data_IF_182080686095
#
_entry.id   IF_182080686095
#
_cell.length_a   1.000
_cell.length_b   1.000
_cell.length_c   1.000
_cell.angle_alpha   90.00
_cell.angle_beta   90.00
_cell.angle_gamma   90.00
#
_symmetry.space_group_name_H-M   'P 1'
#
loop_
_entity.id
_entity.type
_entity.pdbx_description
1 polymer ?
#
# COMPACT_ATOMS: atom_id res chain seq x y z
N UNK A 1 -27.13 -20.42 69.66
CA UNK A 1 -25.74 -20.33 70.51
C UNK A 1 -25.45 -21.69 69.45
N UNK A 2 -24.07 -21.27 69.43
CA UNK A 2 -22.99 -20.48 69.13
C UNK A 2 -21.69 -21.02 68.60
N UNK A 3 -21.44 -20.68 67.24
CA UNK A 3 -20.40 -21.24 66.52
C UNK A 3 -19.42 -20.39 66.74
N UNK A 4 -18.56 -20.35 67.12
CA UNK A 4 -17.54 -18.78 67.35
C UNK A 4 -16.63 -19.54 66.11
N UNK A 5 -16.23 -18.41 65.69
CA UNK A 5 -14.65 -17.82 65.18
C UNK A 5 -13.73 -18.95 65.04
N UNK A 6 -12.76 -19.40 64.01
CA UNK A 6 -11.86 -19.75 63.75
C UNK A 6 -10.84 -18.70 62.87
N UNK A 7 -11.12 -17.57 62.76
CA UNK A 7 -9.79 -16.75 61.59
C UNK A 7 -8.80 -16.64 62.44
N UNK A 8 -7.37 -17.75 61.99
CA UNK A 8 -6.40 -17.49 62.12
C UNK A 8 -5.58 -16.26 62.60
N UNK A 9 -5.92 -15.69 63.56
CA UNK A 9 -4.71 -14.31 63.74
C UNK A 9 -3.83 -14.49 62.87
N UNK A 10 -3.72 -13.43 62.09
CA UNK A 10 -2.62 -12.74 61.59
C UNK A 10 -1.62 -12.24 62.16
N UNK A 11 -0.99 -13.00 62.40
CA UNK A 11 0.08 -12.71 63.60
C UNK A 11 1.35 -11.74 62.70
N UNK A 12 0.87 -10.72 62.94
CA UNK A 12 1.51 -9.22 62.64
C UNK A 12 3.24 -9.28 63.07
N UNK A 13 3.74 -9.46 61.95
CA UNK A 13 5.20 -9.34 61.77
C UNK A 13 5.73 -7.93 62.24
N UNK A 14 5.81 -7.99 63.65
CA UNK A 14 6.72 -6.55 63.70
C UNK A 14 7.88 -6.16 63.39
N UNK A 15 7.66 -5.38 62.26
CA UNK A 15 8.77 -4.58 61.82
C UNK A 15 9.75 -4.42 62.08
N UNK A 16 10.92 -5.30 62.21
CA UNK A 16 12.35 -5.38 63.25
C UNK A 16 12.81 -3.74 62.24
N UNK A 17 13.04 -2.89 63.33
CA UNK A 17 13.87 -1.70 63.10
C UNK A 17 15.05 -1.90 62.40
N UNK A 18 15.91 -3.18 62.63
CA UNK A 18 17.11 -3.80 61.91
C UNK A 18 17.04 -4.31 60.79
N UNK A 19 16.12 -4.59 60.19
CA UNK A 19 15.84 -5.39 58.86
C UNK A 19 15.23 -4.23 58.16
N UNK A 20 14.60 -3.07 58.58
CA UNK A 20 13.95 -2.38 57.85
C UNK A 20 15.61 -0.97 57.92
N UNK A 21 16.08 -1.21 58.76
CA UNK A 21 17.90 -0.39 58.36
C UNK A 21 18.26 -1.04 57.22
N UNK A 22 18.50 -2.22 57.51
CA UNK A 22 19.04 -3.41 56.15
C UNK A 22 18.22 -2.92 55.06
N UNK A 23 17.64 -3.05 55.14
CA UNK A 23 16.56 -2.76 53.55
C UNK A 23 16.70 -1.31 52.89
N UNK A 24 17.22 -0.44 54.00
CA UNK A 24 17.33 1.01 53.44
C UNK A 24 18.80 0.87 52.97
N UNK A 25 19.82 0.42 53.77
CA UNK A 25 21.45 0.33 53.57
C UNK A 25 21.49 -0.54 52.48
N UNK A 26 20.79 -1.43 51.74
CA UNK A 26 20.92 -2.48 50.58
C UNK A 26 20.05 -1.31 49.56
N UNK A 27 19.18 -0.72 49.32
CA UNK A 27 18.49 0.41 48.59
C UNK A 27 19.69 1.20 48.25
N UNK A 28 20.16 1.92 49.06
CA UNK A 28 20.85 3.31 49.37
C UNK A 28 22.77 2.48 48.21
N UNK A 29 22.97 1.11 48.50
CA UNK A 29 23.86 0.62 48.25
C UNK A 29 23.65 0.44 46.92
N UNK A 30 22.66 0.22 46.35
CA UNK A 30 22.23 -0.58 44.71
C UNK A 30 22.26 1.17 44.29
N UNK A 31 21.80 1.91 44.45
CA UNK A 31 21.40 3.07 44.15
C UNK A 31 23.03 3.77 43.85
N UNK A 32 23.78 3.47 44.60
CA UNK A 32 24.87 4.06 44.20
C UNK A 32 25.61 3.16 43.40
N UNK A 33 25.71 2.05 43.51
CA UNK A 33 26.63 0.86 42.29
C UNK A 33 25.68 1.20 40.93
N UNK A 34 24.71 1.72 41.17
CA UNK A 34 23.95 1.86 39.88
C UNK A 34 24.34 3.50 38.83
N UNK A 35 24.63 4.05 40.09
CA UNK A 35 24.73 5.80 39.86
C UNK A 35 26.63 5.49 38.83
N UNK A 36 27.09 4.92 39.41
CA UNK A 36 28.37 4.81 39.22
C UNK A 36 28.65 4.17 37.79
N UNK A 37 27.86 2.97 37.64
CA UNK A 37 28.13 2.14 36.68
C UNK A 37 26.98 2.85 35.49
N UNK A 38 26.49 3.88 35.60
CA UNK A 38 25.42 4.56 34.88
C UNK A 38 26.41 5.64 34.34
N UNK A 39 27.08 6.20 35.18
CA UNK A 39 28.86 7.40 34.82
C UNK A 39 30.05 6.76 34.45
N UNK A 40 29.69 5.38 33.65
CA UNK A 40 30.64 4.51 33.46
C UNK A 40 30.65 4.94 31.79
N UNK A 41 31.94 5.65 31.00
CA UNK A 41 31.70 5.78 29.79
C UNK A 41 30.58 5.08 28.71
N UNK A 42 31.12 3.20 29.25
CA UNK A 42 31.09 2.43 28.54
C UNK A 42 29.32 2.29 28.21
N UNK A 43 29.06 2.85 29.46
CA UNK A 43 27.20 2.09 30.10
C UNK A 43 26.68 3.20 28.94
N UNK A 44 27.33 4.73 29.15
CA UNK A 44 26.39 5.66 28.25
C UNK A 44 26.35 5.70 27.10
N UNK A 45 27.75 4.94 25.97
CA UNK A 45 27.36 4.73 24.23
C UNK A 45 26.83 3.52 24.64
N UNK A 46 26.23 2.77 25.32
CA UNK A 46 25.53 1.48 25.10
C UNK A 46 23.66 2.10 25.24
N UNK A 47 23.93 2.94 25.81
CA UNK A 47 22.63 3.86 26.47
C UNK A 47 22.00 3.96 25.25
N UNK A 48 23.18 5.11 24.82
CA UNK A 48 23.45 6.20 23.47
C UNK A 48 22.83 5.04 21.84
N UNK A 49 23.36 4.50 22.28
CA UNK A 49 23.39 3.38 21.29
C UNK A 49 21.78 2.79 21.01
N UNK A 50 21.38 2.16 22.29
CA UNK A 50 20.03 2.07 22.35
C UNK A 50 18.76 2.96 21.76
N UNK A 51 19.16 4.27 22.65
CA UNK A 51 17.89 5.55 22.08
C UNK A 51 18.31 5.30 20.09
N UNK A 52 19.25 5.71 19.61
CA UNK A 52 19.36 5.79 18.48
C UNK A 52 19.27 4.42 18.13
N UNK A 53 19.26 3.30 18.21
CA UNK A 53 18.29 2.22 17.71
C UNK A 53 16.64 2.28 17.61
N UNK A 54 16.38 2.74 18.84
CA UNK A 54 14.77 3.01 19.27
C UNK A 54 14.17 4.51 18.20
N UNK A 55 14.83 5.20 18.28
CA UNK A 55 14.69 6.73 17.18
C UNK A 55 14.73 6.38 15.76
N UNK A 56 15.23 5.03 15.42
CA UNK A 56 15.65 4.52 13.83
C UNK A 56 14.34 3.74 13.94
N UNK A 57 14.27 3.09 14.83
CA UNK A 57 12.77 2.05 14.86
C UNK A 57 11.57 2.49 14.70
N UNK A 58 11.50 4.03 15.36
CA UNK A 58 9.97 4.67 15.17
C UNK A 58 10.42 5.61 13.85
N UNK A 59 11.53 6.05 13.51
CA UNK A 59 11.90 6.77 12.15
C UNK A 59 11.35 5.73 10.87
N UNK A 60 11.42 4.63 11.29
CA UNK A 60 11.09 3.47 10.23
C UNK A 60 10.02 3.19 10.10
N UNK A 61 9.19 2.96 11.05
CA UNK A 61 7.57 2.75 11.40
C UNK A 61 6.48 4.42 10.68
N UNK A 62 7.57 5.13 11.19
CA UNK A 62 6.88 6.41 10.23
C UNK A 62 6.66 6.85 9.07
N UNK A 63 8.34 6.37 8.47
CA UNK A 63 8.53 6.21 6.83
C UNK A 63 7.29 5.18 6.43
N UNK A 64 7.48 4.39 6.92
CA UNK A 64 6.34 2.95 6.38
C UNK A 64 4.84 3.74 6.53
N UNK A 65 3.64 4.48 7.22
CA UNK A 65 3.05 4.87 7.56
C UNK A 65 2.78 5.76 6.63
N UNK A 66 3.71 7.12 6.17
CA UNK A 66 3.37 8.02 5.40
C UNK A 66 3.48 6.99 4.02
N UNK A 67 4.53 6.24 3.40
CA UNK A 67 4.41 5.25 2.53
C UNK A 67 3.37 4.91 1.94
N UNK A 68 2.50 4.35 3.10
CA UNK A 68 1.21 3.61 2.85
C UNK A 68 0.28 4.32 2.56
N UNK A 69 0.42 5.81 2.74
CA UNK A 69 -0.86 6.83 3.04
C UNK A 69 -0.58 7.50 1.42
N UNK A 70 0.62 7.89 1.19
CA UNK A 70 0.88 8.11 -0.64
C UNK A 70 0.56 6.84 -1.84
N UNK A 71 0.79 5.79 -1.34
CA UNK A 71 0.39 4.23 -1.91
C UNK A 71 -0.61 4.18 -1.97
N UNK A 72 -2.00 4.76 -1.15
CA UNK A 72 -2.93 4.43 -1.05
C UNK A 72 -3.81 5.95 -1.95
N UNK A 73 -3.34 7.00 -2.15
CA UNK A 73 -3.63 7.98 -3.13
C UNK A 73 -3.49 7.47 -4.24
N UNK A 74 -1.96 7.14 -5.10
CA UNK A 74 -1.53 6.74 -5.86
C UNK A 74 -2.37 5.11 -6.51
N UNK A 75 -2.84 4.34 -5.58
CA UNK A 75 -3.65 2.71 -6.30
C UNK A 75 -5.07 4.01 -6.23
N UNK A 76 -5.59 4.52 -5.65
CA UNK A 76 -6.89 5.22 -6.29
C UNK A 76 -7.04 5.92 -7.44
N UNK A 77 -5.79 6.55 -7.71
CA UNK A 77 -5.63 7.36 -9.20
C UNK A 77 -5.51 6.20 -10.43
N UNK A 78 -4.62 5.18 -10.15
CA UNK A 78 -4.10 4.12 -10.90
C UNK A 78 -5.60 3.29 -11.57
N UNK A 79 -6.52 2.98 -10.31
CA UNK A 79 -8.36 2.61 -10.29
C UNK A 79 -8.62 3.41 -11.42
N UNK A 80 -8.62 4.66 -11.08
CA UNK A 80 -9.36 6.09 -11.97
C UNK A 80 -9.13 5.59 -13.67
N UNK A 81 -7.19 5.96 -13.72
CA UNK A 81 -7.01 5.61 -15.27
C UNK A 81 -7.59 4.30 -15.72
N UNK A 82 -7.45 3.04 -15.06
CA UNK A 82 -7.70 1.93 -15.43
C UNK A 82 -9.10 1.63 -16.01
N UNK A 83 -10.30 2.41 -14.83
CA UNK A 83 -11.64 2.86 -15.56
C UNK A 83 -11.84 3.28 -16.99
N UNK A 84 -11.27 4.46 -17.14
CA UNK A 84 -11.03 4.98 -18.58
C UNK A 84 -10.52 4.70 -19.53
N UNK A 85 -9.38 3.66 -18.84
CA UNK A 85 -8.81 3.07 -20.27
C UNK A 85 -9.82 1.74 -20.73
N UNK A 86 -10.61 0.80 -19.94
CA UNK A 86 -11.99 0.27 -19.97
C UNK A 86 -12.53 0.60 -21.20
N UNK A 87 -13.31 1.52 -20.57
CA UNK A 87 -14.13 2.72 -21.08
C UNK A 87 -13.99 2.92 -22.80
N UNK A 88 -12.51 3.52 -22.98
CA UNK A 88 -11.93 3.89 -24.43
C UNK A 88 -12.07 2.99 -24.86
N UNK A 89 -11.29 1.66 -24.35
CA UNK A 89 -11.44 0.47 -25.20
C UNK A 89 -12.60 -0.29 -25.61
N UNK A 90 -13.72 -0.13 -25.10
CA UNK A 90 -14.71 -0.40 -25.04
C UNK A 90 -15.76 0.72 -26.42
N UNK A 91 -15.38 1.93 -26.31
CA UNK A 91 -15.64 2.60 -27.01
C UNK A 91 -14.88 2.66 -28.73
N UNK A 92 -13.69 2.20 -28.67
CA UNK A 92 -12.94 2.11 -29.81
C UNK A 92 -13.49 0.71 -30.52
N UNK A 93 -13.85 -0.71 -29.51
CA UNK A 93 -14.74 -1.18 -30.71
C UNK A 93 -16.06 -1.08 -31.18
N UNK A 94 -16.67 -0.31 -30.47
CA UNK A 94 -17.93 0.15 -30.10
C UNK A 94 -17.83 1.17 -32.39
N UNK A 95 -16.86 2.12 -31.95
CA UNK A 95 -16.47 2.75 -33.05
C UNK A 95 -15.71 1.59 -34.22
N UNK A 96 -15.10 0.76 -34.07
CA UNK A 96 -14.81 -0.29 -35.20
C UNK A 96 -15.34 -0.85 -35.86
N UNK A 97 -16.89 -1.24 -34.64
CA UNK A 97 -18.18 -1.98 -35.61
C UNK A 97 -18.89 -1.72 -36.40
N UNK A 98 -18.89 0.09 -36.07
CA UNK A 98 -19.57 1.23 -36.50
C UNK A 98 -18.61 1.52 -37.96
N UNK A 99 -17.64 1.62 -37.90
CA UNK A 99 -16.68 2.37 -39.19
C UNK A 99 -16.38 1.55 -40.49
N UNK A 100 -16.07 -0.28 -39.93
CA UNK A 100 -16.28 -1.18 -40.43
C UNK A 100 -17.15 -1.32 -42.03
N UNK A 101 -18.39 -1.37 -42.07
CA UNK A 101 -18.77 -1.17 -43.49
C UNK A 101 -20.68 -0.88 -43.27
N UNK A 102 -21.34 -0.85 -42.49
CA UNK A 102 -22.59 -1.25 -42.23
C UNK A 102 -23.52 0.41 -42.69
N UNK A 103 -22.64 1.28 -42.34
CA UNK A 103 -23.26 2.84 -42.57
C UNK A 103 -23.22 3.32 -43.73
N UNK A 104 -21.88 3.50 -44.09
CA UNK A 104 -21.75 3.74 -45.84
C UNK A 104 -22.10 2.73 -46.84
N UNK A 105 -22.11 1.30 -47.10
CA UNK A 105 -22.87 0.30 -47.20
C UNK A 105 -24.36 0.86 -47.21
N UNK A 106 -24.79 0.92 -46.09
CA UNK A 106 -26.47 0.99 -45.85
C UNK A 106 -26.51 2.17 -46.55
N UNK A 107 -26.12 3.25 -46.68
CA UNK A 107 -26.22 4.82 -47.21
C UNK A 107 -26.30 4.53 -48.67
N UNK A 108 -25.19 3.80 -49.30
CA UNK A 108 -24.70 3.90 -50.93
C UNK A 108 -26.28 3.29 -51.45
N UNK A 109 -26.36 2.19 -50.27
CA UNK A 109 -27.59 0.93 -51.21
C UNK A 109 -28.87 1.78 -50.90
N UNK A 110 -29.13 2.63 -50.02
CA UNK A 110 -30.43 3.68 -49.29
C UNK A 110 -30.94 4.61 -50.82
N UNK A 111 -29.53 5.69 -50.70
CA UNK A 111 -29.70 6.93 -51.16
C UNK A 111 -28.94 6.68 -52.79
N UNK A 112 -28.66 5.68 -53.45
CA UNK A 112 -27.69 5.45 -54.52
C UNK A 112 -28.44 4.26 -55.24
N UNK A 113 -29.10 3.79 -54.84
CA UNK A 113 -29.67 2.28 -54.89
C UNK A 113 -28.42 1.43 -55.42
N UNK A 114 -27.12 1.65 -55.23
CA UNK A 114 -25.96 1.00 -55.34
C UNK A 114 -25.67 -0.55 -54.85
N UNK A 115 -25.61 -1.18 -55.77
CA UNK A 115 -25.78 -3.19 -55.46
C UNK A 115 -24.17 -3.49 -55.67
N UNK A 116 -23.47 -4.54 -55.02
CA UNK A 116 -22.56 -5.28 -55.16
C UNK A 116 -22.44 -5.87 -56.24
N UNK A 117 -21.67 -5.23 -57.26
CA UNK A 117 -21.98 -6.26 -58.76
C UNK A 117 -21.15 -7.62 -58.99
N UNK A 118 -21.54 -8.09 -59.89
CA UNK A 118 -21.67 -9.52 -59.63
C UNK A 118 -20.28 -10.19 -60.69
N UNK A 119 -20.01 -11.01 -60.44
CA UNK A 119 -18.63 -11.33 -60.97
C UNK A 119 -18.06 -11.24 -62.64
N UNK A 120 -19.84 -11.50 -63.34
CA UNK A 120 -19.76 -10.70 -64.77
C UNK A 120 -19.93 -9.30 -65.07
N UNK A 121 -19.70 -8.70 -64.03
CA UNK A 121 -19.73 -7.18 -64.25
C UNK A 121 -18.54 -6.32 -63.95
N UNK A 122 -17.38 -6.89 -63.71
CA UNK A 122 -16.00 -6.56 -63.27
C UNK A 122 -15.41 -6.82 -64.77
N UNK A 123 -15.15 -5.27 -65.52
CA UNK A 123 -14.25 -5.33 -66.25
C UNK A 123 -13.43 -4.80 -66.06
N UNK A 124 -11.63 -5.97 -66.07
CA UNK A 124 -10.48 -5.52 -65.71
C UNK A 124 -10.42 -4.56 -67.44
N UNK A 125 -9.87 -3.25 -66.91
CA UNK A 125 -9.02 -2.23 -67.92
C UNK A 125 -7.72 -2.28 -68.01
N UNK A 126 -7.36 -2.78 -68.93
CA UNK A 126 -5.79 -3.00 -69.03
C UNK A 126 -5.13 -1.14 -69.41
N UNK A 127 -4.54 -1.16 -67.91
CA UNK A 127 -3.42 -0.01 -68.01
C UNK A 127 -2.74 0.04 -69.11
N UNK A 128 -3.33 1.25 -70.28
CA UNK A 128 -2.73 1.48 -71.94
C UNK A 128 -1.01 1.65 -71.51
N UNK A 129 -0.31 1.07 -71.78
CA UNK A 129 1.14 1.04 -71.98
C UNK A 129 0.95 1.83 -72.91
N UNK A 130 1.83 3.35 -73.38
CA UNK A 130 1.86 4.47 -74.09
C UNK A 130 2.41 3.70 -75.21
N UNK A 131 2.38 2.60 -76.22
CA UNK A 131 2.55 2.50 -77.58
C UNK A 131 2.72 3.53 -78.59
N UNK A 132 3.99 3.83 -78.00
CA UNK A 132 4.99 4.76 -78.84
C UNK A 132 4.80 4.54 -80.57
N UNK A 133 4.82 5.54 -81.25
CA UNK A 133 4.92 5.68 -82.99
C UNK A 133 3.35 6.26 -83.72
N UNK A 134 3.89 7.61 -84.25
CA UNK A 134 4.87 7.82 -84.88
C UNK A 134 5.16 9.26 -85.08
#
# INVERSE_FOLDING_TARGET
>A
MGAVAIEPAVKQAKLNKEKVREGVVAAVRISRRVFDALRQKRVLVSLALAVLLVGSSIGVVVSAHENRGLFNTLSQLQVERDRFQAEWSQLLLEQSALGAHGRVEKLAAERFSMVVPGRQDIVLVPLMSPLASR
#
